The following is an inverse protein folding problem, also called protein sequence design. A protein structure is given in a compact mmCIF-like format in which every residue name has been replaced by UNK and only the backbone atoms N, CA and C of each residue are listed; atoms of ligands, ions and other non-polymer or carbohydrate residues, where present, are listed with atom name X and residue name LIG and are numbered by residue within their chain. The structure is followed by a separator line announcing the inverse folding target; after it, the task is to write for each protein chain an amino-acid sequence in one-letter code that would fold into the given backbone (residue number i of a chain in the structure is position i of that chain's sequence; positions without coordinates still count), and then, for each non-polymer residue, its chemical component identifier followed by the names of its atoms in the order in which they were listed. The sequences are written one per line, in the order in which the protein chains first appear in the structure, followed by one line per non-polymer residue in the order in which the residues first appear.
data_IF_852657944782
#
_entry.id   IF_852657944782
#
_cell.length_a   1.000
_cell.length_b   1.000
_cell.length_c   1.000
_cell.angle_alpha   90.00
_cell.angle_beta   90.00
_cell.angle_gamma   90.00
#
_symmetry.space_group_name_H-M   'P 1'
#
loop_
_entity.id
_entity.type
_entity.pdbx_description
1 polymer ?
#
# COMPACT_ATOMS: atom_id res chain seq x y z
N UNK A 1 -32.87 -67.87 12.21
CA UNK A 1 -31.67 -66.25 12.94
C UNK A 1 -32.64 -65.45 12.70
N UNK A 2 -33.53 -64.84 13.64
CA UNK A 2 -34.19 -63.41 13.59
C UNK A 2 -33.56 -62.25 13.23
N UNK A 3 -32.53 -61.70 12.38
CA UNK A 3 -31.99 -60.46 12.79
C UNK A 3 -33.55 -59.71 12.77
N UNK A 4 -33.51 -58.91 14.02
CA UNK A 4 -34.56 -57.87 14.52
C UNK A 4 -34.61 -56.49 13.85
N UNK A 5 -35.22 -56.19 12.94
CA UNK A 5 -35.28 -55.06 11.81
C UNK A 5 -35.07 -53.69 12.23
N UNK A 6 -35.34 -53.47 14.17
CA UNK A 6 -34.91 -52.34 14.92
C UNK A 6 -33.80 -52.22 14.75
N UNK A 7 -32.45 -53.35 14.80
CA UNK A 7 -31.08 -52.74 14.92
C UNK A 7 -30.60 -52.49 13.00
N UNK A 8 -31.25 -52.67 12.21
CA UNK A 8 -30.54 -52.13 10.77
C UNK A 8 -31.40 -51.21 10.60
N UNK A 9 -33.09 -50.83 11.26
CA UNK A 9 -32.91 -49.13 11.34
C UNK A 9 -31.51 -48.26 11.91
N UNK A 10 -31.45 -48.84 13.36
CA UNK A 10 -30.50 -47.64 13.95
C UNK A 10 -29.25 -47.32 13.34
N UNK A 11 -28.75 -48.12 12.77
CA UNK A 11 -27.53 -48.19 11.72
C UNK A 11 -27.59 -47.44 10.41
N UNK A 12 -28.77 -47.23 9.88
CA UNK A 12 -29.03 -46.39 8.64
C UNK A 12 -29.26 -45.04 9.52
N UNK A 13 -29.88 -44.91 10.23
CA UNK A 13 -30.23 -43.32 11.13
C UNK A 13 -28.53 -42.90 11.10
N UNK A 14 -27.86 -44.01 12.01
CA UNK A 14 -25.94 -43.23 12.41
C UNK A 14 -25.28 -43.35 11.06
N UNK A 15 -25.69 -43.43 10.04
CA UNK A 15 -25.25 -43.34 8.74
C UNK A 15 -25.56 -41.87 8.11
N UNK A 16 -26.77 -41.89 8.16
CA UNK A 16 -26.99 -40.21 7.81
C UNK A 16 -26.24 -39.02 8.82
N UNK A 17 -25.49 -39.11 10.02
CA UNK A 17 -25.27 -38.57 10.85
C UNK A 17 -23.67 -38.18 10.33
N UNK A 18 -23.15 -38.98 9.61
CA UNK A 18 -22.06 -38.78 9.27
C UNK A 18 -21.64 -37.55 7.59
N UNK A 19 -22.40 -37.04 7.15
CA UNK A 19 -22.36 -36.53 6.07
C UNK A 19 -21.70 -34.89 6.16
N UNK A 20 -22.26 -34.70 8.24
CA UNK A 20 -21.98 -33.30 8.52
C UNK A 20 -21.00 -32.36 8.37
N UNK A 21 -19.64 -32.86 8.27
CA UNK A 21 -18.47 -32.15 8.60
C UNK A 21 -18.03 -31.27 7.06
N UNK A 22 -18.62 -29.91 7.11
CA UNK A 22 -17.73 -28.71 6.26
C UNK A 22 -16.69 -28.71 6.34
N UNK A 23 -16.09 -29.21 5.65
CA UNK A 23 -14.45 -29.16 4.92
C UNK A 23 -14.43 -27.46 5.21
N UNK A 24 -13.48 -27.32 5.66
CA UNK A 24 -13.06 -25.47 5.81
C UNK A 24 -12.17 -25.33 4.21
N UNK A 25 -12.82 -23.93 4.06
CA UNK A 25 -12.45 -23.52 2.70
C UNK A 25 -11.57 -22.26 2.70
N UNK A 26 -10.58 -22.44 2.04
CA UNK A 26 -9.10 -21.53 2.44
C UNK A 26 -9.22 -20.75 0.65
N UNK A 27 -8.49 -19.74 0.79
CA UNK A 27 -7.94 -19.24 -0.12
C UNK A 27 -7.03 -18.68 0.05
N UNK A 28 -6.19 -18.09 -1.55
CA UNK A 28 -5.14 -17.13 -0.90
C UNK A 28 -5.14 -15.71 -2.00
N UNK A 29 -4.43 -14.82 -1.97
CA UNK A 29 -4.31 -13.90 -2.67
C UNK A 29 -2.32 -13.80 -2.61
N UNK A 30 -2.38 -12.92 -4.13
CA UNK A 30 -0.82 -11.98 -4.26
C UNK A 30 -1.68 -10.52 -3.94
N UNK A 31 -1.60 -9.70 -2.77
CA UNK A 31 -1.57 -8.59 -2.43
C UNK A 31 -0.89 -7.93 -3.40
N UNK A 32 0.78 -8.13 -3.36
CA UNK A 32 1.67 -7.22 -4.28
C UNK A 32 1.36 -6.83 -5.59
N UNK A 33 1.04 -8.16 -6.29
CA UNK A 33 0.35 -8.82 -7.45
C UNK A 33 -0.25 -8.17 -8.09
N UNK A 34 -2.15 -7.82 -7.16
CA UNK A 34 -2.94 -7.47 -7.34
C UNK A 34 -2.86 -5.90 -7.16
N UNK A 35 -2.38 -5.25 -6.54
CA UNK A 35 -2.18 -3.48 -5.93
C UNK A 35 -1.24 -2.93 -7.51
N UNK A 36 0.24 -3.42 -7.90
CA UNK A 36 0.57 -3.62 -8.85
C UNK A 36 0.15 -3.44 -10.04
N UNK A 37 -1.23 -4.00 -10.12
CA UNK A 37 -2.15 -3.81 -11.31
C UNK A 37 -3.28 -2.95 -11.05
N UNK A 38 -3.16 -2.38 -10.46
CA UNK A 38 -4.27 -1.81 -10.22
C UNK A 38 -3.70 0.38 -10.90
N UNK A 39 -4.41 0.88 -11.58
CA UNK A 39 -4.12 1.91 -11.85
C UNK A 39 -3.73 3.32 -11.03
N UNK A 40 -4.94 3.55 -10.53
CA UNK A 40 -5.16 4.09 -9.20
C UNK A 40 -3.53 4.25 -8.77
N UNK A 41 -2.97 3.13 -8.41
CA UNK A 41 -2.27 3.18 -7.14
C UNK A 41 -0.74 3.36 -8.42
N UNK A 42 -0.46 2.85 -9.01
CA UNK A 42 0.36 3.02 -10.13
C UNK A 42 0.64 5.01 -10.17
N UNK A 43 -0.66 5.56 -10.28
CA UNK A 43 -0.54 6.87 -9.91
C UNK A 43 -0.26 7.53 -9.13
N UNK A 44 -0.53 6.87 -8.00
CA UNK A 44 0.06 7.25 -6.68
C UNK A 44 1.31 7.20 -6.35
N UNK A 45 1.96 5.94 -6.84
CA UNK A 45 3.24 5.29 -6.41
C UNK A 45 4.16 6.51 -7.21
N UNK A 46 3.86 6.98 -8.62
CA UNK A 46 4.84 7.89 -9.45
C UNK A 46 4.78 9.07 -8.67
N UNK A 47 3.15 9.70 -8.31
CA UNK A 47 3.07 10.94 -7.70
C UNK A 47 4.40 11.14 -5.93
N UNK A 48 4.27 9.92 -5.58
CA UNK A 48 5.04 9.96 -4.23
C UNK A 48 6.48 9.98 -4.94
N UNK A 49 7.04 9.05 -5.74
CA UNK A 49 8.50 8.88 -5.96
C UNK A 49 8.68 10.55 -6.70
N UNK A 50 7.83 11.10 -7.44
CA UNK A 50 8.07 12.81 -8.20
C UNK A 50 8.49 13.39 -6.99
N UNK A 51 7.59 13.25 -5.78
CA UNK A 51 7.29 14.33 -4.64
C UNK A 51 8.99 13.81 -3.80
N UNK A 52 9.53 12.89 -3.61
CA UNK A 52 10.41 12.51 -2.83
C UNK A 52 11.70 12.87 -3.81
N UNK A 53 11.81 13.14 -5.29
CA UNK A 53 12.79 13.32 -5.85
C UNK A 53 12.89 14.74 -5.65
N UNK A 54 12.14 16.01 -5.78
CA UNK A 54 12.04 16.85 -5.49
C UNK A 54 12.53 17.56 -4.35
N UNK A 55 12.11 16.56 -3.33
CA UNK A 55 12.80 16.92 -1.72
C UNK A 55 14.45 16.48 -1.50
N UNK A 56 14.65 15.22 -2.04
CA UNK A 56 16.00 14.67 -2.41
C UNK A 56 16.92 15.93 -3.28
N UNK A 57 16.30 16.48 -4.39
CA UNK A 57 16.87 17.58 -5.25
C UNK A 57 17.23 19.20 -4.03
N UNK A 58 16.25 19.35 -3.05
CA UNK A 58 16.42 20.47 -2.04
C UNK A 58 17.31 19.99 -1.24
N UNK A 59 17.13 18.49 -0.82
CA UNK A 59 18.64 18.23 0.08
C UNK A 59 19.89 18.60 -0.31
N UNK A 60 19.88 18.04 -1.42
CA UNK A 60 21.22 17.96 -2.43
C UNK A 60 21.62 19.45 -3.09
N UNK A 61 20.76 20.26 -3.13
CA UNK A 61 21.33 21.91 -3.02
C UNK A 61 21.82 22.48 -2.08
N UNK A 62 21.05 22.08 -1.08
CA UNK A 62 21.37 22.63 0.22
C UNK A 62 23.02 22.11 1.03
N UNK A 63 23.38 20.43 0.52
CA UNK A 63 24.65 20.16 0.67
C UNK A 63 25.46 20.76 -0.08
N UNK A 64 25.25 20.97 -1.21
CA UNK A 64 25.97 21.89 -2.27
C UNK A 64 26.45 23.17 -1.75
N UNK A 65 25.79 24.02 -1.27
CA UNK A 65 25.92 25.12 -0.32
C UNK A 65 26.75 25.19 0.52
N UNK A 66 26.63 24.05 1.43
CA UNK A 66 27.66 23.71 2.62
C UNK A 66 29.01 23.78 2.09
N UNK A 67 28.84 22.85 1.69
CA UNK A 67 30.17 22.21 0.69
C UNK A 67 31.26 23.35 0.15
N UNK A 68 30.12 24.25 -0.76
CA UNK A 68 30.53 26.01 -1.11
C UNK A 68 31.31 26.52 -0.10
N UNK A 69 30.30 26.78 1.16
CA UNK A 69 30.57 27.30 2.41
C UNK A 69 31.90 27.05 3.02
N UNK A 70 31.99 25.37 2.90
CA UNK A 70 33.25 24.84 3.28
C UNK A 70 34.32 25.05 3.01
N UNK A 71 34.29 24.97 1.17
CA UNK A 71 35.62 25.25 0.33
C UNK A 71 35.95 26.66 0.50
N UNK A 72 34.97 27.92 0.88
CA UNK A 72 35.81 29.29 1.07
C UNK A 72 35.82 29.68 2.38
N UNK A 73 35.28 28.72 3.40
CA UNK A 73 36.07 29.49 4.87
C UNK A 73 37.76 28.54 4.50
N UNK A 74 37.69 27.47 3.83
CA UNK A 74 39.01 26.99 4.11
C UNK A 74 40.04 27.48 3.33
N UNK A 75 39.70 28.09 2.09
CA UNK A 75 40.48 28.97 1.16
C UNK A 75 41.03 30.56 1.77
N UNK A 76 39.85 31.03 2.40
CA UNK A 76 40.25 32.37 2.62
C UNK A 76 40.94 32.27 4.23
N UNK A 77 40.97 31.28 4.95
CA UNK A 77 41.43 30.60 6.60
C UNK A 77 42.96 31.16 7.00
N UNK A 78 43.46 31.98 6.06
CA UNK A 78 44.70 32.24 5.96
C UNK A 78 44.63 33.73 6.32
N UNK A 79 43.77 34.55 5.75
CA UNK A 79 43.53 35.66 5.73
C UNK A 79 42.11 36.34 7.01
N UNK A 80 41.82 35.45 7.73
CA UNK A 80 40.37 35.58 8.52
C UNK A 80 41.65 35.64 9.91
N UNK A 81 40.60 36.37 10.66
CA UNK A 81 41.40 36.39 12.51
C UNK A 81 40.63 35.30 12.96
N UNK A 82 40.76 34.60 14.16
CA UNK A 82 40.53 33.67 14.80
C UNK A 82 39.37 33.29 15.35
N UNK A 83 38.80 34.86 15.44
CA UNK A 83 36.68 34.75 15.98
C UNK A 83 36.40 34.81 14.86
N UNK A 84 36.69 35.91 13.37
CA UNK A 84 36.05 35.13 11.70
C UNK A 84 35.77 33.70 11.52
N UNK A 85 37.18 33.43 12.05
CA UNK A 85 36.90 31.72 11.72
C UNK A 85 35.89 31.06 12.66
N UNK A 86 35.85 31.24 13.55
CA UNK A 86 35.00 30.54 14.89
C UNK A 86 33.18 30.79 14.69
N UNK A 87 33.42 31.94 13.97
CA UNK A 87 31.84 32.26 13.38
C UNK A 87 31.59 31.56 12.39
N UNK A 88 32.04 31.50 11.43
CA UNK A 88 32.05 30.97 10.02
C UNK A 88 31.88 29.52 10.47
N UNK A 89 32.64 28.58 11.23
CA UNK A 89 32.09 27.58 11.71
C UNK A 89 31.13 27.25 12.36
N UNK A 90 30.47 28.28 13.51
CA UNK A 90 29.47 27.93 13.96
C UNK A 90 27.85 28.32 12.61
N UNK A 91 28.34 28.97 11.74
CA UNK A 91 27.41 29.37 10.58
C UNK A 91 27.58 27.70 10.07
N UNK A 92 28.51 27.45 9.82
CA UNK A 92 28.23 25.65 8.74
C UNK A 92 27.73 24.71 10.32
N UNK A 93 27.62 24.81 11.09
CA UNK A 93 27.43 23.75 11.98
C UNK A 93 25.74 24.02 11.97
N UNK A 94 25.09 25.45 11.94
CA UNK A 94 23.90 25.35 11.84
C UNK A 94 23.24 25.20 10.78
N UNK A 95 23.86 25.47 9.48
CA UNK A 95 23.52 25.00 8.20
C UNK A 95 23.24 23.58 8.00
N UNK A 96 24.58 22.98 8.60
CA UNK A 96 24.29 21.16 8.90
C UNK A 96 23.52 21.09 9.50
N UNK A 97 22.87 21.26 10.24
CA UNK A 97 21.90 20.90 11.54
C UNK A 97 20.62 21.33 11.03
N UNK A 98 20.26 22.38 10.10
CA UNK A 98 19.23 22.60 9.32
C UNK A 98 19.38 21.37 8.26
N UNK A 99 20.02 21.18 7.52
CA UNK A 99 20.01 20.16 6.33
C UNK A 99 19.79 18.29 7.04
N UNK A 100 19.80 18.50 8.23
CA UNK A 100 19.63 17.39 8.90
C UNK A 100 18.13 17.24 9.67
N UNK A 101 17.80 18.82 10.10
CA UNK A 101 15.93 19.01 10.07
C UNK A 101 15.26 18.84 8.79
N UNK A 102 16.11 19.10 7.61
CA UNK A 102 15.63 18.83 6.67
C UNK A 102 14.88 17.65 5.84
N UNK A 103 15.77 16.61 6.17
CA UNK A 103 15.86 15.23 6.03
C UNK A 103 15.71 14.65 6.70
N UNK A 104 15.02 14.98 7.94
CA UNK A 104 13.96 14.06 8.91
C UNK A 104 12.71 14.81 8.63
N UNK A 105 12.72 16.14 8.42
CA UNK A 105 11.00 16.24 7.97
C UNK A 105 10.67 15.52 7.45
N UNK A 106 11.60 15.29 6.06
CA UNK A 106 10.92 14.49 4.72
C UNK A 106 11.00 13.25 4.70
N UNK A 107 12.27 12.51 5.27
CA UNK A 107 11.85 11.14 5.32
C UNK A 107 12.34 10.41 6.84
N UNK A 108 12.34 10.73 7.70
CA UNK A 108 12.20 10.84 9.34
C UNK A 108 10.84 9.83 9.21
N UNK A 109 11.02 9.60 10.66
CA UNK A 109 9.67 8.17 11.14
C UNK A 109 8.31 8.90 10.60
N UNK A 110 8.32 10.39 11.15
CA UNK A 110 6.43 10.59 10.83
C UNK A 110 7.19 11.85 9.92
N UNK A 111 7.89 11.61 8.77
CA UNK A 111 8.31 12.69 7.64
C UNK A 111 7.36 12.60 6.84
N UNK A 112 7.20 13.70 5.96
CA UNK A 112 6.53 13.64 4.71
C UNK A 112 6.29 12.69 3.97
N UNK A 113 7.35 11.86 3.43
CA UNK A 113 7.18 10.80 2.86
C UNK A 113 6.45 9.85 3.50
N UNK A 114 6.46 9.41 4.34
CA UNK A 114 5.56 8.35 4.83
C UNK A 114 3.84 9.20 5.38
N UNK A 115 3.74 10.62 5.50
CA UNK A 115 2.71 11.16 5.72
C UNK A 115 2.08 10.67 4.12
N UNK A 116 2.64 11.39 3.21
CA UNK A 116 1.94 11.26 2.03
C UNK A 116 1.83 9.69 1.22
N UNK A 117 2.80 8.96 1.75
CA UNK A 117 2.30 7.43 1.65
C UNK A 117 1.05 6.78 1.91
N UNK A 118 1.09 7.27 3.39
CA UNK A 118 -0.24 6.74 3.88
C UNK A 118 -1.59 7.53 3.45
N UNK A 119 -1.67 8.66 2.99
CA UNK A 119 -2.80 9.56 2.63
C UNK A 119 -2.99 8.98 1.07
N UNK A 120 -1.92 8.84 0.49
CA UNK A 120 -2.35 8.36 -1.02
C UNK A 120 -2.39 6.91 -1.36
N UNK A 121 -1.51 5.88 -0.77
CA UNK A 121 -1.64 4.16 -0.93
C UNK A 121 -2.30 3.66 0.18
N UNK A 122 -3.01 4.14 1.38
CA UNK A 122 -3.63 3.32 2.51
C UNK A 122 -4.99 3.06 1.94
N UNK A 123 -5.17 4.35 1.27
CA UNK A 123 -7.27 4.09 0.46
C UNK A 123 -7.13 3.12 0.01
N UNK A 124 -5.79 2.90 -1.22
CA UNK A 124 -6.28 1.84 -2.42
C UNK A 124 -6.28 0.53 -1.81
N UNK A 125 -4.84 0.18 -0.48
CA UNK A 125 -5.06 -0.92 0.26
C UNK A 125 -6.39 -1.28 0.78
N UNK A 126 -6.83 -0.08 1.85
CA UNK A 126 -8.37 -0.43 1.97
C UNK A 126 -9.12 -1.18 1.56
N UNK A 127 -9.54 -0.47 0.20
CA UNK A 127 -10.19 -0.98 -0.66
C UNK A 127 -10.16 -2.29 -1.44
N UNK A 128 -8.77 -2.74 -1.80
CA UNK A 128 -8.24 -3.97 -1.76
C UNK A 128 -9.38 -5.16 -0.71
N UNK A 129 -8.15 -4.63 0.24
CA UNK A 129 -9.03 -5.54 1.65
C UNK A 129 -10.49 -5.43 1.71
N UNK A 130 -11.25 -4.60 1.55
CA UNK A 130 -12.62 -4.74 1.81
C UNK A 130 -12.92 -5.65 0.27
N UNK A 131 -12.74 -5.77 -0.85
CA UNK A 131 -12.93 -6.27 -1.83
C UNK A 131 -12.78 -8.00 -1.55
N UNK A 132 -11.70 -7.98 -0.75
CA UNK A 132 -10.93 -9.65 -0.64
C UNK A 132 -12.28 -10.33 0.47
N UNK A 133 -12.50 -9.02 1.51
CA UNK A 133 -13.32 -9.93 2.27
C UNK A 133 -15.08 -9.43 1.47
N UNK A 134 -14.96 -9.25 1.24
CA UNK A 134 -16.76 -9.20 0.30
C UNK A 134 -16.54 -10.89 -0.70
N UNK A 135 -15.38 -11.13 -1.25
CA UNK A 135 -15.73 -12.14 -1.95
C UNK A 135 -15.20 -13.79 -0.72
N UNK A 136 -14.72 -13.00 0.15
CA UNK A 136 -14.69 -14.23 1.02
C UNK A 136 -15.97 -14.72 1.81
N UNK A 137 -16.67 -13.69 2.16
CA UNK A 137 -18.49 -13.59 2.70
C UNK A 137 -18.95 -14.55 1.24
N UNK A 138 -18.82 -13.62 0.06
CA UNK A 138 -19.92 -14.37 -0.65
C UNK A 138 -19.33 -15.86 -1.53
N UNK A 139 -18.52 -15.74 -1.40
CA UNK A 139 -17.50 -17.49 -1.67
C UNK A 139 -17.79 -18.48 -0.34
N UNK A 140 -18.10 -17.71 0.94
CA UNK A 140 -18.25 -18.48 1.95
C UNK A 140 -16.59 -19.46 1.94
N UNK A 141 -15.25 -18.84 1.81
CA UNK A 141 -14.34 -19.20 2.32
C UNK A 141 -14.39 -19.01 3.94
N UNK A 142 -13.49 -19.12 4.84
CA UNK A 142 -13.06 -19.23 6.51
C UNK A 142 -12.27 -18.47 6.26
N UNK A 143 -10.94 -18.83 5.39
CA UNK A 143 -9.79 -18.49 5.21
C UNK A 143 -9.30 -17.69 3.67
N UNK A 144 -8.79 -16.37 3.76
CA UNK A 144 -7.78 -16.25 2.86
C UNK A 144 -6.37 -15.34 3.29
N UNK A 145 -5.46 -15.99 2.77
CA UNK A 145 -3.95 -15.47 2.87
C UNK A 145 -3.80 -14.87 1.71
N UNK A 146 -2.24 -14.27 2.78
CA UNK A 146 -2.01 -13.15 1.35
C UNK A 146 -0.33 -13.69 1.52
N UNK A 147 -0.13 -14.21 0.10
CA UNK A 147 1.22 -15.12 -0.72
C UNK A 147 2.13 -13.87 -0.33
N UNK A 148 2.02 -12.52 -0.35
CA UNK A 148 3.03 -11.70 -0.83
C UNK A 148 3.56 -10.84 0.65
N UNK A 149 2.91 -11.80 1.81
CA UNK A 149 3.48 -11.48 3.00
C UNK A 149 4.28 -12.64 3.49
N UNK A 150 4.98 -12.08 4.42
CA UNK A 150 5.98 -12.88 5.23
C UNK A 150 5.51 -13.89 5.65
N UNK A 151 4.23 -14.44 5.34
CA UNK A 151 3.69 -16.10 5.69
C UNK A 151 4.28 -17.05 4.19
N UNK A 152 5.23 -17.92 5.09
CA UNK A 152 6.22 -19.33 3.71
C UNK A 152 5.03 -20.08 3.67
N UNK A 153 4.89 -20.00 2.29
CA UNK A 153 3.91 -20.68 1.65
C UNK A 153 4.31 -21.60 0.48
N UNK A 154 4.90 -22.66 0.97
CA UNK A 154 5.90 -23.58 0.09
C UNK A 154 4.73 -24.12 -0.77
N UNK A 155 3.52 -24.54 -0.85
CA UNK A 155 2.98 -24.94 -1.85
C UNK A 155 1.73 -24.49 -1.75
N UNK A 156 0.80 -24.01 -2.80
CA UNK A 156 -0.50 -24.84 -3.25
C UNK A 156 -1.48 -24.49 -4.78
N UNK A 157 -2.45 -25.08 -4.80
CA UNK A 157 -3.04 -25.25 -6.06
C UNK A 157 -3.28 -24.07 -6.59
N UNK A 158 -3.29 -23.81 -7.97
CA UNK A 158 -3.54 -22.63 -8.69
C UNK A 158 -5.25 -22.29 -8.34
N UNK A 159 -6.25 -23.41 -8.38
CA UNK A 159 -7.82 -22.97 -8.26
C UNK A 159 -7.84 -22.50 -6.42
N UNK A 160 -6.79 -22.69 -5.69
CA UNK A 160 -7.15 -21.87 -4.59
C UNK A 160 -6.45 -20.27 -4.48
N UNK A 161 -6.23 -19.61 -5.56
CA UNK A 161 -5.98 -18.23 -5.64
C UNK A 161 -6.87 -17.56 -6.13
N UNK A 162 -7.30 -16.66 -5.86
CA UNK A 162 -8.51 -15.65 -6.29
C UNK A 162 -7.91 -14.30 -6.55
N UNK A 163 -6.47 -14.53 -6.72
CA UNK A 163 -6.29 -12.87 -7.19
C UNK A 163 -6.77 -11.99 -8.39
N UNK A 164 -7.11 -12.68 -9.38
CA UNK A 164 -7.73 -12.25 -10.46
C UNK A 164 -9.44 -12.40 -10.15
N UNK A 165 -9.62 -13.24 -9.35
CA UNK A 165 -10.91 -12.88 -8.95
C UNK A 165 -11.27 -11.24 -8.13
N UNK A 166 -10.27 -11.02 -7.47
CA UNK A 166 -10.27 -9.89 -6.72
C UNK A 166 -10.00 -8.68 -8.39
N UNK A 167 -9.46 -8.59 -8.88
CA UNK A 167 -8.90 -7.99 -10.18
C UNK A 167 -10.09 -7.53 -11.03
N UNK A 168 -10.53 -8.74 -11.41
CA UNK A 168 -11.88 -8.55 -11.54
C UNK A 168 -13.02 -7.54 -11.31
N UNK A 169 -13.14 -7.94 -9.84
CA UNK A 169 -14.21 -7.00 -9.37
C UNK A 169 -13.44 -5.96 -8.81
N UNK A 170 -12.71 -5.14 -8.66
CA UNK A 170 -12.00 -4.20 -8.76
C UNK A 170 -12.53 -3.35 -10.05
N UNK A 171 -11.82 -3.45 -11.16
CA UNK A 171 -12.43 -3.30 -12.68
C UNK A 171 -13.45 -2.97 -12.92
N UNK A 172 -14.36 -4.20 -12.31
CA UNK A 172 -15.74 -3.86 -12.36
C UNK A 172 -16.49 -2.46 -12.05
N UNK A 173 -16.24 -2.58 -10.47
CA UNK A 173 -16.17 -1.38 -9.87
C UNK A 173 -16.13 0.15 -10.42
N UNK A 174 -14.61 -0.11 -10.69
CA UNK A 174 -14.17 1.03 -11.47
C UNK A 174 -14.70 1.57 -12.49
N UNK A 175 -15.10 0.46 -13.69
CA UNK A 175 -16.06 1.16 -14.58
C UNK A 175 -17.57 1.71 -14.14
N UNK A 176 -17.78 1.23 -12.84
CA UNK A 176 -19.29 1.50 -12.92
C UNK A 176 -19.63 2.90 -12.02
N UNK A 177 -18.27 2.84 -11.18
CA UNK A 177 -17.69 4.41 -11.01
C UNK A 177 -17.43 5.38 -12.00
N UNK A 178 -17.27 5.07 -13.07
CA UNK A 178 -16.64 5.77 -14.22
C UNK A 178 -18.04 6.37 -15.06
N UNK A 179 -18.54 5.64 -15.30
CA UNK A 179 -19.66 5.11 -16.25
C UNK A 179 -20.70 6.24 -15.30
N UNK A 180 -20.92 6.48 -13.33
CA UNK A 180 -22.15 7.33 -13.34
C UNK A 180 -21.72 8.73 -13.34
N UNK A 181 -20.62 8.75 -12.87
CA UNK A 181 -19.39 10.03 -12.83
C UNK A 181 -19.66 10.67 -14.29
N UNK A 182 -19.56 9.92 -15.40
CA UNK A 182 -19.25 10.37 -17.02
C UNK A 182 -21.16 10.92 -17.22
N UNK A 183 -21.99 10.12 -16.69
CA UNK A 183 -23.63 10.28 -16.60
C UNK A 183 -23.88 11.63 -15.81
N UNK A 184 -23.25 11.97 -14.32
CA UNK A 184 -23.23 13.09 -13.88
C UNK A 184 -23.18 14.24 -14.69
N UNK A 185 -21.98 14.49 -15.01
CA UNK A 185 -20.88 15.66 -15.69
C UNK A 185 -22.07 16.18 -16.40
N UNK A 186 -22.35 14.45 -17.67
CA UNK A 186 -23.58 15.20 -18.87
C UNK A 186 -24.76 15.76 -18.40
N UNK A 187 -25.29 15.32 -17.24
CA UNK A 187 -26.78 16.02 -16.67
C UNK A 187 -26.73 17.73 -16.23
N UNK A 188 -25.10 18.07 -15.53
CA UNK A 188 -24.96 19.01 -15.19
C UNK A 188 -24.33 19.80 -16.51
N UNK A 189 -24.00 19.33 -17.90
CA UNK A 189 -23.47 19.96 -18.59
C UNK A 189 -24.58 20.70 -19.18
N UNK A 190 -26.35 19.64 -19.53
CA UNK A 190 -27.16 19.83 -19.84
C UNK A 190 -28.20 20.86 -19.03
N UNK A 191 -27.80 21.21 -17.54
CA UNK A 191 -28.60 22.02 -16.65
C UNK A 191 -28.13 23.39 -16.88
N UNK A 192 -26.38 23.38 -17.67
CA UNK A 192 -26.36 25.01 -17.77
C UNK A 192 -26.04 25.71 -19.01
N UNK A 193 -26.70 24.98 -19.95
CA UNK A 193 -26.86 25.74 -21.21
C UNK A 193 -28.21 26.36 -20.77
N UNK A 194 -28.12 27.73 -21.34
CA UNK A 194 -29.80 28.37 -20.83
C UNK A 194 -30.22 28.48 -22.04
#
# INVERSE_FOLDING_TARGET
MNYKPKFTLLFFIFSIMSFGQKGVRIAYIDFNEIIEKIGDYKDAARNLESMAENWNKEIEVKKMELKSMEDQLNSERFLLTSELINDRQDELKIYRDEIINLKNKYFGINGNYINQKNKLIKPIQDRVLSIVREIAIEKKFDFVFDRSSDLIMLYSQKNYDISELVLRKINNQEKIKNRKEEIERRKQSRNKKP
#
